data_IF_349129155545
#
_entry.id   IF_349129155545
#
_cell.length_a   1.000
_cell.length_b   1.000
_cell.length_c   1.000
_cell.angle_alpha   90.00
_cell.angle_beta   90.00
_cell.angle_gamma   90.00
#
_symmetry.space_group_name_H-M   'P 1'
#
loop_
_entity.id
_entity.type
_entity.pdbx_description
1 polymer ?
#
# COMPACT_ATOMS: atom_id res chain seq x y z
N UNK A 1 -6.97 -43.14 -15.10
CA UNK A 1 -7.60 -41.65 -14.39
C UNK A 1 -7.62 -41.62 -13.03
N UNK A 2 -7.07 -42.57 -11.86
CA UNK A 2 -7.33 -41.64 -10.60
C UNK A 2 -6.00 -41.62 -10.59
N UNK A 3 -4.91 -41.63 -10.73
CA UNK A 3 -3.56 -41.18 -10.99
C UNK A 3 -3.27 -39.70 -11.00
N UNK A 4 -4.37 -39.12 -12.21
CA UNK A 4 -4.29 -38.09 -12.08
C UNK A 4 -5.28 -36.90 -11.07
N UNK A 5 -6.36 -37.70 -10.67
CA UNK A 5 -7.44 -37.00 -9.90
C UNK A 5 -6.51 -36.36 -8.84
N UNK A 6 -5.71 -36.83 -8.17
CA UNK A 6 -4.58 -36.96 -6.55
C UNK A 6 -4.69 -35.79 -6.71
N UNK A 7 -2.68 -35.18 -7.93
CA UNK A 7 -2.08 -34.28 -8.07
C UNK A 7 -3.67 -32.83 -8.25
N UNK A 8 -4.65 -33.33 -9.33
CA UNK A 8 -5.29 -32.12 -9.17
C UNK A 8 -5.95 -31.61 -7.82
N UNK A 9 -6.56 -32.68 -7.23
CA UNK A 9 -7.03 -32.58 -5.70
C UNK A 9 -6.18 -31.76 -4.96
N UNK A 10 -4.87 -31.95 -4.80
CA UNK A 10 -4.14 -31.57 -4.17
C UNK A 10 -3.53 -30.08 -4.29
N UNK A 11 -3.28 -30.07 -5.45
CA UNK A 11 -2.81 -28.45 -6.38
C UNK A 11 -4.35 -27.51 -6.15
N UNK A 12 -5.86 -28.36 -5.97
CA UNK A 12 -6.88 -27.80 -6.16
C UNK A 12 -7.12 -27.31 -4.27
N UNK A 13 -6.58 -28.49 -3.41
CA UNK A 13 -7.03 -27.87 -2.12
C UNK A 13 -5.37 -27.04 -1.30
N UNK A 14 -4.38 -26.99 -2.22
CA UNK A 14 -3.12 -25.87 -2.15
C UNK A 14 -3.91 -24.98 -2.94
N UNK A 15 -4.04 -24.78 -3.64
CA UNK A 15 -4.99 -23.15 -4.24
C UNK A 15 -5.77 -22.33 -3.13
N UNK A 16 -7.16 -23.64 -2.44
CA UNK A 16 -8.17 -23.35 -1.69
C UNK A 16 -7.17 -22.68 -0.44
N UNK A 17 -6.77 -23.48 0.26
CA UNK A 17 -6.08 -23.04 1.75
C UNK A 17 -5.08 -22.27 1.90
N UNK A 18 -3.94 -21.68 0.93
CA UNK A 18 -3.20 -20.73 1.34
C UNK A 18 -2.28 -19.99 0.40
N UNK A 19 -2.19 -20.29 -0.93
CA UNK A 19 -1.48 -19.47 -2.19
C UNK A 19 -2.44 -18.65 -2.50
N UNK A 20 -1.76 -17.71 -2.50
CA UNK A 20 -2.09 -15.78 -3.36
C UNK A 20 -3.56 -15.44 -2.32
N UNK A 21 -3.17 -15.69 -1.00
CA UNK A 21 -4.93 -14.97 -0.12
C UNK A 21 -4.40 -14.42 0.89
N UNK A 22 -5.16 -13.86 1.30
CA UNK A 22 -4.46 -12.87 3.05
C UNK A 22 -4.42 -13.93 3.91
N UNK A 23 -5.15 -14.94 4.09
CA UNK A 23 -5.78 -15.57 5.29
C UNK A 23 -6.46 -16.90 4.50
N UNK A 24 -6.13 -18.30 5.56
CA UNK A 24 -7.56 -19.50 5.23
C UNK A 24 -8.90 -18.87 4.87
N UNK A 25 -9.62 -19.16 3.61
CA UNK A 25 -10.94 -19.09 3.80
C UNK A 25 -11.90 -18.79 5.05
N UNK A 26 -11.53 -19.53 6.03
CA UNK A 26 -12.29 -19.38 7.30
C UNK A 26 -12.18 -18.39 7.97
N UNK A 27 -11.42 -17.76 7.60
CA UNK A 27 -11.04 -15.80 8.55
C UNK A 27 -11.58 -15.13 7.67
N UNK A 28 -11.65 -15.05 6.03
CA UNK A 28 -12.23 -13.92 5.22
C UNK A 28 -13.81 -14.35 5.20
N UNK A 29 -13.80 -13.34 6.44
CA UNK A 29 -15.73 -13.39 6.65
C UNK A 29 -16.30 -11.86 6.44
N UNK A 30 -15.35 -10.87 6.08
CA UNK A 30 -15.88 -9.67 5.89
C UNK A 30 -15.66 -9.43 4.17
N UNK A 31 -17.11 -8.83 3.56
CA UNK A 31 -17.40 -8.28 2.01
C UNK A 31 -17.15 -6.97 2.50
N UNK A 32 -16.06 -6.56 1.66
CA UNK A 32 -15.98 -5.02 1.12
C UNK A 32 -17.14 -4.33 0.55
N UNK A 33 -17.76 -3.02 1.18
CA UNK A 33 -18.94 -2.57 0.37
C UNK A 33 -18.78 -1.33 -0.14
N UNK A 34 -17.45 -1.30 -0.30
CA UNK A 34 -17.37 0.41 -1.05
C UNK A 34 -16.21 0.51 -1.75
N UNK A 35 -15.53 1.32 -2.69
CA UNK A 35 -14.72 1.29 -3.41
C UNK A 35 -14.15 0.49 -4.41
N UNK A 36 -13.48 0.64 -5.26
CA UNK A 36 -12.73 -0.44 -6.14
C UNK A 36 -12.51 -1.50 -5.57
N UNK A 37 -12.50 -2.38 -4.29
CA UNK A 37 -12.87 -3.46 -4.26
C UNK A 37 -13.93 -4.22 -3.80
N UNK A 38 -15.00 -3.41 -3.91
CA UNK A 38 -16.27 -3.70 -3.56
C UNK A 38 -16.74 -4.90 -4.05
N UNK A 39 -17.41 -6.00 -3.09
CA UNK A 39 -17.72 -7.40 -3.50
C UNK A 39 -16.87 -8.62 -3.38
N UNK A 40 -15.66 -7.79 -2.99
CA UNK A 40 -14.35 -9.22 -2.89
C UNK A 40 -14.68 -9.22 -0.99
N UNK A 41 -14.20 -10.28 -0.62
CA UNK A 41 -14.47 -10.76 1.03
C UNK A 41 -12.49 -11.36 1.42
N UNK A 42 -12.66 -10.81 2.07
CA UNK A 42 -11.18 -10.60 2.85
C UNK A 42 -11.18 -10.78 4.83
N UNK A 43 -10.30 -11.08 5.37
CA UNK A 43 -10.10 -10.91 6.90
C UNK A 43 -11.23 -9.80 7.43
N UNK A 44 -11.71 -9.33 8.66
CA UNK A 44 -12.39 -8.08 9.12
C UNK A 44 -10.92 -7.56 9.32
N UNK A 45 -9.98 -7.80 9.78
CA UNK A 45 -8.54 -6.90 9.63
C UNK A 45 -8.57 -6.20 8.65
N UNK A 46 -8.30 -6.58 7.32
CA UNK A 46 -7.91 -6.28 5.87
C UNK A 46 -8.99 -5.19 5.29
N UNK A 47 -10.13 -5.17 5.88
CA UNK A 47 -11.57 -4.81 5.28
C UNK A 47 -11.23 -3.36 5.97
N UNK A 48 -10.92 -3.80 7.46
CA UNK A 48 -10.63 -2.00 7.97
C UNK A 48 -9.28 -1.61 7.56
N UNK A 49 -8.29 -1.97 7.33
CA UNK A 49 -7.21 -1.52 6.62
C UNK A 49 -7.67 -0.86 5.11
N UNK A 50 -7.89 -1.75 4.19
CA UNK A 50 -8.91 -1.38 3.08
C UNK A 50 -9.27 0.08 3.21
N UNK A 51 -10.52 0.23 4.52
CA UNK A 51 -11.34 0.91 4.18
C UNK A 51 -10.78 2.48 4.99
N UNK A 52 -9.94 2.05 5.87
CA UNK A 52 -8.96 3.55 6.63
C UNK A 52 -8.03 4.03 5.46
N UNK A 53 -7.45 3.37 4.44
CA UNK A 53 -6.69 3.65 3.61
C UNK A 53 -7.37 4.19 2.81
N UNK A 54 -8.38 3.97 1.90
CA UNK A 54 -9.66 4.61 0.91
C UNK A 54 -9.97 5.88 1.55
N UNK A 55 -10.21 6.02 2.97
CA UNK A 55 -11.01 7.06 3.44
C UNK A 55 -9.94 8.23 3.68
N UNK A 56 -8.59 7.78 3.90
CA UNK A 56 -7.40 8.81 3.97
C UNK A 56 -6.77 9.66 2.86
N UNK A 57 -7.44 8.74 1.43
CA UNK A 57 -7.38 8.79 0.72
C UNK A 57 -8.42 9.95 -0.16
N UNK A 58 -9.54 9.58 0.15
CA UNK A 58 -10.85 10.62 -0.08
C UNK A 58 -11.09 11.62 0.47
N UNK A 59 -10.48 11.67 1.67
CA UNK A 59 -10.68 12.58 3.00
C UNK A 59 -10.13 13.95 2.53
N UNK A 60 -8.63 13.58 2.32
CA UNK A 60 -8.11 14.71 1.62
C UNK A 60 -7.99 15.94 1.07
N UNK A 61 -7.98 17.15 1.15
CA UNK A 61 -8.79 18.44 0.60
C UNK A 61 -7.88 18.83 -0.60
N UNK A 62 -6.96 18.04 -0.85
CA UNK A 62 -6.25 18.11 -2.04
C UNK A 62 -6.43 17.73 -3.57
N UNK A 63 -6.91 18.36 -4.60
CA UNK A 63 -6.66 17.81 -5.73
C UNK A 63 -5.68 17.59 -6.67
N UNK A 64 -4.10 17.19 -5.86
CA UNK A 64 -3.20 16.80 -6.73
C UNK A 64 -2.55 15.80 -6.91
N UNK A 65 -1.20 14.96 -6.95
CA UNK A 65 -0.96 13.85 -7.09
C UNK A 65 -1.12 13.32 -5.78
N UNK A 66 -1.13 11.89 -5.86
CA UNK A 66 -1.06 11.32 -4.43
C UNK A 66 0.15 10.30 -4.39
N UNK A 67 0.97 10.52 -3.31
CA UNK A 67 2.00 9.24 -3.10
C UNK A 67 1.71 8.57 -2.00
N UNK A 68 1.77 7.30 -2.19
CA UNK A 68 1.16 5.98 -1.04
C UNK A 68 2.79 5.22 -0.96
N UNK A 69 3.14 5.23 0.08
CA UNK A 69 4.39 4.21 0.52
C UNK A 69 4.22 2.55 0.51
N UNK A 70 5.07 2.31 0.14
CA UNK A 70 5.52 0.56 0.55
C UNK A 70 4.01 -0.01 -0.08
N UNK A 71 4.21 -1.05 -0.73
CA UNK A 71 3.31 -2.41 -0.64
C UNK A 71 1.94 -2.35 -0.76
N UNK A 72 1.01 -0.89 -0.99
CA UNK A 72 -0.20 -0.93 -1.14
C UNK A 72 -0.63 -0.10 -2.52
N UNK A 73 -0.12 -0.82 -3.99
CA UNK A 73 -0.19 -0.17 -5.31
C UNK A 73 -1.98 -0.18 -5.36
N UNK A 74 -2.67 -0.70 -4.90
CA UNK A 74 -4.15 -1.01 -4.89
C UNK A 74 -4.50 0.10 -4.65
N UNK A 75 -4.46 1.27 -3.42
CA UNK A 75 -4.10 1.85 -2.74
C UNK A 75 -4.20 3.32 -3.73
N UNK A 76 -4.07 3.51 -4.80
CA UNK A 76 -3.93 4.25 -5.92
C UNK A 76 -5.53 4.37 -6.88
N UNK A 77 -6.07 3.05 -6.63
CA UNK A 77 -7.53 3.19 -7.42
C UNK A 77 -8.66 3.69 -5.94
N UNK A 78 -8.26 3.59 -4.77
CA UNK A 78 -8.93 4.42 -3.83
C UNK A 78 -9.32 5.50 -4.08
N UNK A 79 -8.84 6.53 -5.32
CA UNK A 79 -8.88 8.21 -5.45
C UNK A 79 -9.18 7.77 -7.17
N UNK A 80 -9.38 9.06 -8.18
CA UNK A 80 -9.43 9.23 -9.33
C UNK A 80 -8.14 10.32 -9.23
N UNK A 81 -7.10 10.82 -8.44
CA UNK A 81 -5.86 11.66 -8.66
C UNK A 81 -4.92 10.66 -9.04
N UNK A 82 -4.50 11.71 -9.96
CA UNK A 82 -3.23 10.96 -10.09
C UNK A 82 -1.86 10.48 -9.57
N UNK A 83 -1.47 9.55 -9.83
CA UNK A 83 -0.08 9.00 -8.62
C UNK A 83 0.91 10.12 -9.17
N UNK A 84 1.61 10.45 -7.73
CA UNK A 84 3.01 11.61 -7.88
C UNK A 84 4.27 10.34 -7.81
N UNK A 85 4.00 9.38 -8.14
CA UNK A 85 5.24 8.45 -8.57
C UNK A 85 5.38 7.97 -9.73
N UNK A 86 6.84 7.24 -10.18
CA UNK A 86 6.34 6.79 -11.93
C UNK A 86 5.86 5.14 -12.00
N UNK A 87 5.58 4.43 -10.36
CA UNK A 87 5.09 3.26 -10.20
C UNK A 87 4.28 3.81 -9.08
N UNK A 88 3.19 2.39 -9.00
CA UNK A 88 2.26 2.72 -7.56
C UNK A 88 3.14 1.30 -6.96
N UNK A 89 4.21 0.46 -7.80
CA UNK A 89 4.85 -0.47 -6.84
C UNK A 89 6.17 -0.34 -6.12
N UNK A 90 6.39 -0.56 -5.19
CA UNK A 90 8.13 -0.59 -4.09
C UNK A 90 7.99 0.73 -4.10
N UNK A 91 7.04 1.54 -4.00
CA UNK A 91 7.58 3.46 -3.73
C UNK A 91 8.13 3.66 -2.54
N UNK A 92 9.15 4.33 -2.02
CA UNK A 92 9.50 4.06 -0.80
C UNK A 92 10.36 5.53 -0.77
N UNK A 93 10.01 6.57 0.17
CA UNK A 93 10.45 7.68 0.77
C UNK A 93 11.94 8.30 0.03
N UNK A 94 12.58 7.42 0.27
CA UNK A 94 14.36 7.62 0.21
C UNK A 94 15.14 7.03 -0.89
N UNK A 95 14.01 7.04 -1.98
CA UNK A 95 14.73 6.29 -3.30
C UNK A 95 15.46 7.69 -3.83
N UNK A 96 16.71 7.65 -4.19
CA UNK A 96 17.41 8.64 -4.84
C UNK A 96 16.67 8.63 -6.49
N UNK A 97 15.78 7.90 -7.21
CA UNK A 97 14.88 7.69 -8.08
C UNK A 97 13.94 8.77 -8.07
N UNK A 98 13.34 8.87 -6.89
CA UNK A 98 12.46 10.20 -6.84
C UNK A 98 12.57 11.15 -7.28
N UNK A 99 13.81 11.63 -6.76
CA UNK A 99 14.54 12.68 -6.87
C UNK A 99 14.90 13.47 -8.45
N UNK A 100 15.27 12.20 -9.06
CA UNK A 100 15.66 12.32 -10.60
C UNK A 100 14.12 12.53 -10.77
N UNK A 101 13.25 11.26 -10.41
CA UNK A 101 11.97 11.53 -11.48
C UNK A 101 10.94 13.31 -11.47
N UNK A 102 11.12 13.61 -9.82
CA UNK A 102 10.55 14.74 -9.57
C UNK A 102 11.19 16.51 -10.21
N UNK A 103 12.68 15.57 -10.19
CA UNK A 103 13.19 16.65 -11.03
C UNK A 103 12.57 17.09 -13.02
N UNK A 104 12.32 15.75 -13.43
CA UNK A 104 11.75 15.71 -14.44
C UNK A 104 10.71 15.88 -15.07
N UNK A 105 9.96 15.79 -13.82
CA UNK A 105 8.37 15.93 -13.89
C UNK A 105 8.26 16.33 -12.56
N UNK A 106 8.36 17.69 -12.51
CA UNK A 106 7.80 18.62 -11.05
C UNK A 106 6.11 18.70 -10.67
N UNK A 107 5.39 18.54 -12.07
CA UNK A 107 3.77 18.32 -11.58
C UNK A 107 3.39 17.44 -10.95
N UNK A 108 4.58 16.45 -11.47
CA UNK A 108 4.09 14.92 -10.62
C UNK A 108 4.49 14.88 -8.76
N UNK A 109 4.42 16.04 -8.76
CA UNK A 109 5.15 16.45 -6.78
C UNK A 109 3.81 15.95 -6.61
N UNK A 110 3.85 15.46 -5.10
CA UNK A 110 2.61 14.81 -4.78
C UNK A 110 2.02 16.48 -3.82
N UNK A 111 0.92 16.14 -3.96
CA UNK A 111 0.05 16.96 -2.76
C UNK A 111 -0.37 16.36 -1.81
N UNK A 112 -0.55 15.32 -1.75
CA UNK A 112 -0.90 14.35 -0.63
C UNK A 112 0.30 12.89 -0.63
N UNK A 113 0.82 12.59 0.46
CA UNK A 113 1.60 11.85 1.04
C UNK A 113 1.22 10.82 2.02
N UNK A 114 1.06 9.75 1.65
CA UNK A 114 0.20 8.69 2.95
C UNK A 114 1.37 7.53 2.62
N UNK A 115 1.94 7.62 4.20
CA UNK A 115 3.35 6.92 4.45
C UNK A 115 2.14 5.98 5.83
N UNK A 116 2.33 4.45 5.04
CA UNK A 116 1.75 3.27 5.73
C UNK A 116 3.07 2.99 7.21
N UNK A 117 1.82 2.53 8.19
CA UNK A 117 2.71 1.83 9.22
C UNK A 117 3.47 1.03 9.02
N UNK A 118 4.59 0.58 9.43
CA UNK A 118 5.33 -1.01 9.62
C UNK A 118 4.02 -2.32 9.52
N UNK A 119 3.45 -2.24 10.33
CA UNK A 119 2.23 -3.16 10.47
C UNK A 119 1.56 -3.53 9.70
N UNK A 120 0.98 -2.11 9.08
CA UNK A 120 0.04 -2.23 7.55
C UNK A 120 1.00 -2.60 6.31
N UNK A 121 2.16 -1.97 6.18
CA UNK A 121 3.16 -2.03 5.02
C UNK A 121 3.42 -3.69 5.16
N UNK A 122 3.97 -4.26 6.46
CA UNK A 122 4.55 -5.62 6.52
C UNK A 122 2.99 -6.59 5.78
N UNK A 123 2.07 -6.51 5.55
CA UNK A 123 0.97 -7.15 5.21
C UNK A 123 1.49 -8.70 4.60
N UNK A 124 2.45 -8.37 3.31
CA UNK A 124 3.37 -9.26 2.31
C UNK A 124 4.41 -9.42 2.83
N UNK A 125 4.61 -9.48 3.93
CA UNK A 125 5.70 -10.30 4.96
C UNK A 125 5.37 -11.30 5.15
N UNK A 126 4.23 -11.65 6.00
CA UNK A 126 3.56 -13.21 5.88
C UNK A 126 4.11 -14.16 4.76
N UNK A 127 4.29 -13.53 3.40
CA UNK A 127 4.79 -15.01 2.81
C UNK A 127 6.11 -15.60 2.88
N UNK A 128 6.96 -14.80 3.73
CA UNK A 128 8.63 -15.28 3.72
C UNK A 128 9.15 -14.23 4.69
N UNK A 129 9.22 -14.09 5.41
CA UNK A 129 10.03 -13.63 6.55
C UNK A 129 11.56 -13.91 6.76
N UNK A 130 11.99 -15.02 6.56
CA UNK A 130 13.25 -15.24 6.81
C UNK A 130 14.34 -15.10 5.03
N UNK A 131 13.42 -15.30 3.96
CA UNK A 131 14.71 -15.62 3.04
C UNK A 131 15.07 -13.79 2.26
N UNK A 132 14.24 -13.03 2.98
CA UNK A 132 14.53 -11.61 2.01
C UNK A 132 14.52 -10.45 2.68
N UNK A 133 14.96 -10.37 3.91
CA UNK A 133 15.02 -9.05 4.49
C UNK A 133 15.04 -7.98 4.12
N UNK A 134 14.08 -7.81 3.09
CA UNK A 134 14.27 -5.93 2.65
C UNK A 134 14.79 -5.09 3.86
N UNK A 135 15.80 -4.54 3.51
CA UNK A 135 16.33 -3.87 4.87
C UNK A 135 14.91 -3.03 5.43
N UNK A 136 14.67 -2.53 6.18
CA UNK A 136 13.77 -1.97 7.10
C UNK A 136 14.06 -0.55 6.90
N UNK A 137 13.35 -0.39 5.44
CA UNK A 137 13.83 1.09 4.61
C UNK A 137 13.39 2.50 5.78
N UNK A 138 12.41 2.00 6.51
CA UNK A 138 11.71 3.29 7.66
C UNK A 138 12.79 3.50 8.54
N UNK A 139 13.59 2.20 8.98
CA UNK A 139 14.85 1.87 10.39
C UNK A 139 16.24 2.96 9.91
N UNK A 140 16.11 4.61 9.77
CA UNK A 140 17.26 5.57 9.88
C UNK A 140 17.44 6.36 9.10
N UNK A 141 16.91 6.83 7.90
CA UNK A 141 17.46 7.65 7.21
C UNK A 141 15.94 8.83 7.17
N UNK A 142 16.34 9.18 8.95
CA UNK A 142 15.39 10.70 8.24
C UNK A 142 15.84 11.73 7.65
N UNK A 143 16.74 11.39 6.68
CA UNK A 143 16.81 12.39 5.97
C UNK A 143 16.95 12.29 4.56
N UNK A 144 16.16 11.33 3.88
CA UNK A 144 15.32 10.98 2.59
C UNK A 144 14.75 12.55 1.94
N UNK A 145 15.34 12.10 0.33
CA UNK A 145 14.97 13.85 -0.16
C UNK A 145 13.25 13.90 -0.31
N UNK A 146 12.36 12.78 0.03
CA UNK A 146 11.00 13.23 -0.25
C UNK A 146 10.95 13.76 1.00
N UNK A 147 10.92 13.31 2.41
CA UNK A 147 10.79 13.98 3.71
C UNK A 147 11.32 15.76 3.79
N UNK A 148 12.71 15.26 3.08
CA UNK A 148 13.30 16.85 3.27
C UNK A 148 12.16 17.93 2.41
N UNK A 149 11.85 17.54 1.49
CA UNK A 149 10.96 18.01 0.27
C UNK A 149 9.41 18.57 1.21
N UNK A 150 8.50 17.52 1.63
CA UNK A 150 7.50 17.54 2.71
C UNK A 150 7.88 18.58 3.48
N UNK A 151 9.08 18.88 4.50
CA UNK A 151 9.28 19.75 5.35
C UNK A 151 9.56 21.32 4.46
N UNK A 152 10.58 20.81 3.94
CA UNK A 152 10.66 22.36 3.05
C UNK A 152 9.51 23.06 2.74
N UNK A 153 8.53 22.60 1.95
CA UNK A 153 7.60 22.85 1.18
C UNK A 153 6.18 23.16 2.14
N UNK A 154 6.25 23.15 3.54
CA UNK A 154 5.65 23.15 4.73
C UNK A 154 4.28 22.68 4.71
N UNK A 155 4.19 20.73 4.63
CA UNK A 155 3.01 19.84 4.73
C UNK A 155 2.92 19.89 6.05
N UNK A 156 1.44 19.90 6.11
CA UNK A 156 0.96 19.33 7.28
C UNK A 156 1.33 17.88 7.39
N UNK A 157 1.28 17.19 9.34
CA UNK A 157 1.10 15.71 9.36
C UNK A 157 -0.14 15.39 9.94
N UNK A 158 -1.25 14.39 9.27
CA UNK A 158 -2.16 14.02 10.19
C UNK A 158 -2.01 12.71 10.37
N UNK A 159 -2.34 12.45 11.75
CA UNK A 159 -1.98 10.34 12.04
C UNK A 159 -3.34 10.20 11.80
N UNK A 160 -3.07 8.79 11.06
CA UNK A 160 -4.67 8.18 11.16
C UNK A 160 -4.59 6.45 11.38
N UNK A 161 -5.28 5.75 11.38
CA UNK A 161 -5.07 4.39 12.03
C UNK A 161 -4.45 3.38 11.23
N UNK A 162 -3.94 3.85 10.19
CA UNK A 162 -3.09 3.08 8.99
C UNK A 162 -1.63 4.21 8.59
N UNK A 163 -0.85 5.17 9.02
CA UNK A 163 -0.36 6.04 8.79
C UNK A 163 -0.06 7.20 9.15
N UNK A 164 0.66 8.24 8.79
CA UNK A 164 0.65 8.92 8.57
C UNK A 164 -0.04 9.82 7.09
N UNK A 165 -0.31 11.14 7.10
CA UNK A 165 -1.28 11.69 6.15
C UNK A 165 0.01 12.73 5.72
N UNK A 166 0.20 13.13 4.48
CA UNK A 166 1.29 14.75 4.64
C UNK A 166 0.39 15.31 3.74
N UNK A 167 0.37 17.14 3.53
CA UNK A 167 -1.00 17.42 2.85
C UNK A 167 -0.10 18.49 2.60
N UNK A 168 -0.42 19.12 1.52
CA UNK A 168 0.25 20.60 0.92
C UNK A 168 -0.66 21.44 1.41
N UNK A 169 -0.18 22.60 2.10
CA UNK A 169 -0.95 23.64 2.76
C UNK A 169 -1.19 24.94 1.79
#
# INVERSE_FOLDING_TARGET
ALALCVPVLLSGWQRLALEYRDAPLSQCTQRLTSGPAAGLVTTPEHAAQYTAICRALTESESDGPVFVTALAPWAYLCTDRPMGTSTSWRTYLDSELLEVYYRQHPERFPTTVLVLDEAVGGYTSTLQPEENPLPNQNSGREDGFLTLELARRGFTAHTTPVGTVYEAG
#
